data_IF_851577387838
#
_entry.id   IF_851577387838
#
_cell.length_a   1.000
_cell.length_b   1.000
_cell.length_c   1.000
_cell.angle_alpha   90.00
_cell.angle_beta   90.00
_cell.angle_gamma   90.00
#
_symmetry.space_group_name_H-M   'P 1'
#
loop_
_entity.id
_entity.type
_entity.pdbx_description
1 polymer ?
#
# COMPACT_ATOMS: atom_id res chain seq x y z
N UNK A 1 -1.06 -19.30 -15.54
CA UNK A 1 0.05 -19.17 -14.59
C UNK A 1 -0.31 -17.65 -13.72
N UNK A 2 -0.23 -17.77 -12.20
CA UNK A 2 -0.45 -16.60 -11.06
C UNK A 2 1.56 -16.01 -11.15
N UNK A 3 1.18 -14.50 -11.49
CA UNK A 3 2.51 -13.99 -11.41
C UNK A 3 2.17 -13.04 -10.21
N UNK A 4 2.99 -13.08 -9.10
CA UNK A 4 3.20 -12.10 -7.53
C UNK A 4 4.67 -12.35 -7.74
N UNK A 5 4.81 -10.69 -7.15
CA UNK A 5 6.37 -10.18 -7.40
C UNK A 5 6.61 -9.68 -5.80
N UNK A 6 7.80 -10.66 -5.39
CA UNK A 6 7.46 -9.70 -3.57
C UNK A 6 8.74 -9.22 -3.81
N UNK A 7 9.24 -8.09 -3.42
CA UNK A 7 10.76 -7.65 -3.24
C UNK A 7 10.72 -6.60 -2.08
N UNK A 8 12.01 -5.71 -2.22
CA UNK A 8 11.88 -4.86 -2.02
C UNK A 8 11.32 -3.39 -1.68
N UNK A 9 10.90 -3.73 -3.10
CA UNK A 9 9.75 -2.51 -3.21
C UNK A 9 8.34 -2.91 -3.03
N UNK A 10 7.74 -4.16 -2.39
CA UNK A 10 6.73 -4.67 -2.17
C UNK A 10 5.93 -5.69 -3.07
N UNK A 11 4.97 -5.54 -3.03
CA UNK A 11 4.40 -6.46 -3.82
C UNK A 11 2.92 -6.29 -5.16
N UNK A 12 3.55 -6.86 -6.40
CA UNK A 12 2.87 -6.70 -7.38
C UNK A 12 2.27 -7.72 -7.91
N UNK A 13 1.39 -8.19 -8.70
CA UNK A 13 0.56 -8.79 -9.75
C UNK A 13 -0.60 -8.62 -10.48
N UNK A 14 -0.81 -9.40 -11.24
CA UNK A 14 -2.20 -9.43 -12.00
C UNK A 14 -3.17 -9.21 -11.05
N UNK A 15 -4.09 -8.29 -11.47
CA UNK A 15 -5.27 -8.16 -10.70
C UNK A 15 -6.31 -9.44 -10.08
N UNK A 16 -6.90 -10.23 -9.30
CA UNK A 16 -7.64 -10.97 -9.46
C UNK A 16 -6.78 -12.56 -8.83
N UNK A 17 -6.09 -12.60 -10.11
CA UNK A 17 -5.40 -13.96 -9.98
C UNK A 17 -4.28 -14.26 -9.14
N UNK A 18 -3.32 -13.40 -8.63
CA UNK A 18 -2.16 -13.08 -8.20
C UNK A 18 -2.44 -12.51 -6.88
N UNK A 19 -2.70 -10.82 -7.26
CA UNK A 19 -2.71 -9.67 -6.09
C UNK A 19 -4.07 -9.26 -5.78
N UNK A 20 -5.01 -10.00 -4.92
CA UNK A 20 -6.15 -10.61 -4.12
C UNK A 20 -6.34 -9.11 -3.26
N UNK A 21 -7.87 -8.25 -3.12
CA UNK A 21 -8.12 -8.04 -2.08
C UNK A 21 -8.03 -8.43 -0.29
N UNK A 22 -7.83 -10.40 -0.59
CA UNK A 22 -7.52 -10.89 0.64
C UNK A 22 -6.28 -10.49 0.73
N UNK A 23 -5.36 -11.31 0.05
CA UNK A 23 -3.87 -10.75 0.23
C UNK A 23 -3.20 -9.66 0.34
N UNK A 24 -3.79 -8.63 -0.01
CA UNK A 24 -3.80 -7.09 0.29
C UNK A 24 -4.03 -6.92 1.92
N UNK A 25 -5.03 -7.64 2.26
CA UNK A 25 -5.52 -6.92 3.67
C UNK A 25 -3.95 -7.94 4.35
N UNK A 26 -4.05 -8.96 4.21
CA UNK A 26 -2.92 -9.79 5.39
C UNK A 26 -1.73 -8.91 5.11
N UNK A 27 -1.55 -8.67 3.41
CA UNK A 27 -0.04 -7.84 3.50
C UNK A 27 -0.30 -6.21 4.36
N UNK A 28 -0.91 -5.48 4.55
CA UNK A 28 -0.98 -4.18 5.09
C UNK A 28 -1.36 -4.92 6.86
N UNK A 29 -1.98 -5.66 7.38
CA UNK A 29 -1.85 -6.22 8.64
C UNK A 29 -0.49 -6.83 9.23
N UNK A 30 0.61 -7.09 8.27
CA UNK A 30 1.96 -7.75 8.40
C UNK A 30 2.74 -6.49 8.51
N UNK A 31 2.19 -5.76 7.64
CA UNK A 31 3.24 -4.11 8.10
C UNK A 31 3.03 -3.67 8.80
N UNK A 32 1.50 -3.29 9.31
CA UNK A 32 1.14 -2.85 10.63
C UNK A 32 1.23 -3.29 12.09
N UNK A 33 2.01 -4.80 11.83
CA UNK A 33 2.48 -5.27 13.01
C UNK A 33 3.49 -4.95 13.22
N UNK A 34 3.86 -4.94 11.61
CA UNK A 34 5.69 -4.68 11.92
C UNK A 34 5.83 -3.21 12.30
N UNK A 35 5.18 -2.45 11.65
CA UNK A 35 5.35 -0.90 12.82
C UNK A 35 4.69 -0.70 14.34
N UNK A 36 4.54 -1.60 14.75
CA UNK A 36 3.94 -1.70 16.09
C UNK A 36 2.84 -0.82 16.02
N UNK A 37 1.88 -0.38 15.28
CA UNK A 37 0.80 0.66 15.56
C UNK A 37 1.16 2.01 14.72
N UNK A 38 0.93 3.03 15.36
CA UNK A 38 1.33 4.45 14.71
C UNK A 38 0.23 4.46 13.39
N UNK A 39 0.90 6.01 12.74
CA UNK A 39 0.17 6.29 12.07
C UNK A 39 0.77 6.41 10.29
N UNK A 40 0.00 5.55 9.68
CA UNK A 40 0.48 5.34 8.14
C UNK A 40 -0.55 5.89 7.12
N UNK A 41 -0.15 7.15 6.36
CA UNK A 41 -0.55 7.49 5.21
C UNK A 41 -0.46 6.25 3.34
N UNK A 42 -1.96 6.35 3.48
CA UNK A 42 -2.11 5.53 1.97
C UNK A 42 -2.26 6.29 1.10
N UNK A 43 -2.14 6.08 0.03
CA UNK A 43 -1.91 6.74 -1.53
C UNK A 43 -2.68 5.99 -2.40
N UNK A 44 -2.79 6.42 -3.18
CA UNK A 44 -3.16 5.21 -4.66
C UNK A 44 -3.07 6.46 -6.06
N UNK A 45 -2.56 5.37 -6.64
CA UNK A 45 -2.81 5.93 -8.07
C UNK A 45 -4.07 6.02 -9.30
N UNK A 46 -4.00 5.79 -10.24
CA UNK A 46 -5.42 6.42 -10.90
C UNK A 46 -6.19 5.00 -11.40
N UNK A 47 -5.29 3.67 -11.44
CA UNK A 47 -5.86 2.43 -11.77
C UNK A 47 -7.36 2.23 -10.99
N UNK A 48 -8.18 1.75 -12.02
CA UNK A 48 -9.41 1.17 -11.69
C UNK A 48 -9.43 0.06 -10.44
N UNK A 49 -7.97 -0.68 -10.36
CA UNK A 49 -8.46 -1.73 -9.08
C UNK A 49 -7.75 -0.71 -7.86
N UNK A 50 -7.61 -0.02 -7.82
CA UNK A 50 -6.22 1.13 -6.77
C UNK A 50 -7.65 1.20 -5.71
N UNK A 51 -8.77 1.71 -5.37
CA UNK A 51 -9.29 1.86 -4.74
C UNK A 51 -9.66 0.70 -4.07
N UNK A 52 -10.25 -0.33 -4.58
CA UNK A 52 -10.21 -1.68 -3.88
C UNK A 52 -9.14 -1.99 -2.90
N UNK A 53 -7.97 -2.15 -3.31
CA UNK A 53 -6.99 -2.15 -2.54
C UNK A 53 -6.50 -1.19 -1.65
N UNK A 54 -6.99 -0.10 -1.65
CA UNK A 54 -6.85 1.33 -0.59
C UNK A 54 -8.03 0.46 0.49
N UNK A 55 -8.76 -0.02 0.17
CA UNK A 55 -10.20 -0.26 1.07
C UNK A 55 -9.58 -1.53 1.65
N UNK A 56 -8.99 -2.25 1.09
CA UNK A 56 -8.53 -3.62 1.97
C UNK A 56 -7.00 -3.30 2.38
N UNK A 57 -5.66 -2.44 1.97
CA UNK A 57 -5.46 -1.96 3.22
C UNK A 57 -5.42 -1.10 4.48
N UNK A 58 -6.72 -0.42 4.08
CA UNK A 58 -7.25 0.48 4.99
C UNK A 58 -7.63 -0.79 6.59
N UNK A 59 -8.47 -1.89 6.31
CA UNK A 59 -8.73 -2.45 7.12
C UNK A 59 -7.73 -3.06 7.62
N UNK A 60 -6.56 -3.69 6.60
CA UNK A 60 -5.23 -4.40 6.97
C UNK A 60 -4.83 -3.47 8.46
N UNK A 61 -4.50 -2.12 7.92
CA UNK A 61 -3.57 -1.11 8.87
C UNK A 61 -4.76 -0.58 10.06
N UNK A 62 -5.86 -0.62 9.89
CA UNK A 62 -6.86 -0.71 11.18
C UNK A 62 -6.77 -2.02 12.02
N UNK A 63 -6.91 -2.75 11.38
CA UNK A 63 -6.86 -3.92 12.22
C UNK A 63 -5.99 -4.25 13.33
N UNK A 64 -4.66 -4.03 13.14
CA UNK A 64 -3.65 -3.82 13.92
C UNK A 64 -3.23 -2.68 14.72
N UNK A 65 -4.11 -1.78 14.43
CA UNK A 65 -3.77 -0.94 15.99
C UNK A 65 -3.42 0.69 15.17
N UNK A 66 -3.17 0.89 13.82
CA UNK A 66 -2.55 1.55 13.20
C UNK A 66 -3.66 3.09 12.70
N UNK A 67 -3.03 4.31 12.69
CA UNK A 67 -4.41 5.29 12.59
C UNK A 67 -3.95 5.59 10.66
N UNK A 68 -4.79 5.90 10.06
CA UNK A 68 -4.45 5.61 8.48
C UNK A 68 -4.51 7.13 7.94
N UNK A 69 -3.91 7.71 7.14
CA UNK A 69 -4.28 9.07 6.72
C UNK A 69 -4.60 8.72 5.13
N UNK A 70 -5.36 9.48 4.33
CA UNK A 70 -5.83 8.66 3.60
C UNK A 70 -5.05 10.25 2.33
N UNK A 71 -4.11 9.77 1.39
CA UNK A 71 -3.44 10.97 0.87
C UNK A 71 -4.54 10.75 -0.66
N UNK A 72 -5.06 9.86 -1.13
CA UNK A 72 -6.28 9.65 -2.16
C UNK A 72 -4.76 9.84 -3.16
N UNK A 73 -5.05 10.14 -4.39
CA UNK A 73 -3.97 9.76 -5.77
C UNK A 73 -2.95 11.13 -5.47
N UNK A 74 -2.02 10.32 -5.18
CA UNK A 74 -0.89 11.36 -4.90
C UNK A 74 0.56 10.35 -5.09
N UNK A 75 1.47 11.12 -5.60
CA UNK A 75 2.46 10.54 -6.71
C UNK A 75 3.42 10.46 -5.55
N UNK A 76 4.28 9.34 -5.30
CA UNK A 76 5.43 8.57 -4.62
C UNK A 76 6.47 9.76 -3.72
N UNK A 77 6.60 10.82 -4.52
CA UNK A 77 8.05 11.64 -4.26
C UNK A 77 6.73 12.73 -3.11
N UNK A 78 5.83 13.08 -3.20
CA UNK A 78 4.61 13.55 -2.76
C UNK A 78 4.51 13.18 -0.90
N UNK A 79 4.19 11.91 -1.33
CA UNK A 79 3.54 10.81 -0.40
C UNK A 79 4.72 10.46 0.58
N UNK A 80 6.70 10.49 0.11
CA UNK A 80 7.32 10.28 0.65
C UNK A 80 7.56 12.31 1.59
N UNK A 81 7.63 12.79 0.86
CA UNK A 81 7.42 13.88 1.29
C UNK A 81 6.71 14.28 2.98
N UNK A 82 5.49 13.84 2.46
CA UNK A 82 4.60 13.94 3.52
C UNK A 82 4.69 12.87 4.84
N UNK A 83 5.28 11.85 4.40
CA UNK A 83 6.02 10.94 5.67
C UNK A 83 6.74 11.84 6.36
N UNK A 84 7.76 12.42 6.29
CA UNK A 84 8.95 13.14 6.89
C UNK A 84 8.37 14.47 7.41
N UNK A 85 7.63 15.33 6.59
CA UNK A 85 6.90 16.49 7.23
C UNK A 85 5.68 16.45 8.23
N UNK A 86 4.98 14.81 8.23
CA UNK A 86 3.59 15.12 8.96
C UNK A 86 4.39 13.86 10.13
N UNK A 87 5.96 13.13 10.16
CA UNK A 87 6.18 12.30 10.98
C UNK A 87 5.33 11.18 11.14
N UNK A 88 4.46 11.02 9.70
CA UNK A 88 4.16 9.69 9.89
C UNK A 88 4.70 8.60 9.96
N UNK A 89 4.71 6.81 10.34
CA UNK A 89 5.53 6.04 10.65
C UNK A 89 5.62 5.64 9.59
N UNK A 90 4.88 5.56 8.57
CA UNK A 90 5.00 5.04 7.26
C UNK A 90 4.18 5.37 6.65
N UNK A 91 3.96 4.90 5.63
CA UNK A 91 3.03 5.17 4.04
C UNK A 91 2.80 3.59 3.31
N UNK A 92 1.94 3.56 2.99
CA UNK A 92 1.82 2.34 1.87
C UNK A 92 0.93 2.97 0.23
N UNK A 93 1.91 2.83 -0.70
CA UNK A 93 1.45 3.45 -2.05
C UNK A 93 0.83 2.22 -2.71
N UNK A 94 -0.55 2.53 -3.59
CA UNK A 94 -1.41 1.44 -4.31
C UNK A 94 -0.78 2.38 -6.32
N UNK A 95 -0.14 1.54 -6.92
CA UNK A 95 -0.07 1.93 -8.22
C UNK A 95 1.00 0.93 -8.63
N UNK A 96 0.32 1.10 -10.14
CA UNK A 96 1.07 -0.34 -11.01
C UNK A 96 2.50 0.01 -11.43
N UNK A 97 2.66 1.18 -11.10
CA UNK A 97 4.62 1.27 -11.73
C UNK A 97 4.21 1.33 -13.23
N UNK A 98 5.24 0.78 -13.65
CA UNK A 98 5.02 0.39 -14.93
C UNK A 98 4.94 -1.21 -15.97
N UNK A 99 3.64 -1.28 -15.13
CA UNK A 99 3.07 -2.65 -15.73
C UNK A 99 1.64 -1.90 -16.46
N UNK A 100 1.27 -3.18 -17.41
CA UNK A 100 0.63 -2.43 -17.79
C UNK A 100 -1.00 -3.04 -17.51
N UNK A 101 -2.21 -2.21 -18.05
CA UNK A 101 -3.39 -3.34 -17.35
C UNK A 101 -3.42 -4.35 -16.70
N UNK A 102 -4.31 -4.29 -15.46
CA UNK A 102 -4.65 -5.90 -14.93
C UNK A 102 -3.34 -6.31 -13.98
N UNK A 103 -2.44 -5.41 -13.65
CA UNK A 103 -1.62 -5.32 -13.02
C UNK A 103 -1.42 -4.05 -11.80
N UNK A 104 -1.35 -4.63 -10.67
CA UNK A 104 -1.25 -3.52 -9.44
C UNK A 104 -0.31 -3.79 -8.91
N UNK A 105 -0.03 -2.56 -7.81
CA UNK A 105 1.50 -2.83 -6.96
C UNK A 105 0.99 -2.44 -5.22
N UNK A 106 1.05 -2.74 -4.16
CA UNK A 106 1.20 -2.08 -2.92
C UNK A 106 2.87 -2.45 -2.38
N UNK A 107 3.28 -0.86 -2.62
CA UNK A 107 4.51 -0.57 -2.24
C UNK A 107 4.14 0.01 -0.76
N UNK A 108 4.76 -0.73 0.91
CA UNK A 108 5.03 -0.24 1.91
C UNK A 108 6.01 0.65 1.74
N UNK A 109 6.73 1.52 3.18
CA UNK A 109 7.56 2.16 2.64
C UNK A 109 7.86 3.43 4.76
N UNK A 110 8.84 2.95 5.39
CA UNK A 110 8.94 3.59 6.51
C UNK A 110 9.33 4.47 6.87
N UNK A 111 9.65 5.25 7.96
CA UNK A 111 9.61 6.57 8.12
C UNK A 111 10.77 7.13 7.71
N UNK A 112 12.01 5.91 7.66
CA UNK A 112 13.00 5.72 7.09
C UNK A 112 13.42 6.01 5.44
N UNK A 113 12.17 5.53 4.79
CA UNK A 113 12.01 5.51 3.36
C UNK A 113 11.71 4.27 3.19
#
# INVERSE_FOLDING_TARGET
>A
MRFLRLGPSGIRGAVGSALTAQLAIKYASAFGTWLDGGTVGVAIDTRTSSPMFKAACFAGLLATGCNVVDFGICPAPVLHFAVKKLGLDGAMLIGGGHHQGGWNAIMPFSKRG
#
